data_IF_794690342933
#
_entry.id   IF_794690342933
#
_cell.length_a   1.000
_cell.length_b   1.000
_cell.length_c   1.000
_cell.angle_alpha   90.00
_cell.angle_beta   90.00
_cell.angle_gamma   90.00
#
_symmetry.space_group_name_H-M   'P 1'
#
loop_
_entity.id
_entity.type
_entity.pdbx_description
1 polymer ?
#
# COMPACT_ATOMS: atom_id res chain seq x y z
N UNK A 1 1.07 -4.27 -19.72
CA UNK A 1 2.43 -4.25 -19.26
C UNK A 1 2.46 -4.38 -18.08
N UNK A 2 3.52 -5.06 -17.41
CA UNK A 2 3.63 -5.01 -16.19
C UNK A 2 4.28 -4.03 -15.52
N UNK A 3 4.08 -3.18 -14.56
CA UNK A 3 4.17 -1.95 -13.71
C UNK A 3 4.94 -2.55 -12.84
N UNK A 4 5.76 -1.50 -12.29
CA UNK A 4 6.99 -2.42 -10.80
C UNK A 4 7.07 -0.81 -10.18
N UNK A 5 6.82 -1.14 -8.92
CA UNK A 5 7.31 -0.05 -7.88
C UNK A 5 7.95 -0.82 -6.48
N UNK A 6 8.62 0.52 -5.99
CA UNK A 6 9.77 0.19 -4.78
C UNK A 6 8.82 0.82 -3.71
N UNK A 7 8.75 0.59 -2.31
CA UNK A 7 8.02 1.42 -1.22
C UNK A 7 9.60 1.01 -0.25
N UNK A 8 10.06 2.38 0.07
CA UNK A 8 10.71 2.20 0.82
C UNK A 8 10.48 3.48 2.14
N UNK A 9 11.15 2.94 3.63
CA UNK A 9 10.42 3.96 4.68
C UNK A 9 10.85 5.36 4.25
N UNK A 10 10.55 6.51 4.32
CA UNK A 10 11.66 7.87 4.28
C UNK A 10 12.40 7.88 5.31
N UNK A 11 12.29 6.99 6.77
CA UNK A 11 13.34 6.71 7.51
C UNK A 11 12.93 5.81 8.50
N UNK A 12 13.84 5.18 9.02
CA UNK A 12 14.17 4.32 10.17
C UNK A 12 12.85 4.02 10.59
N UNK A 13 12.21 5.34 11.40
CA UNK A 13 11.63 5.59 12.18
C UNK A 13 9.88 6.31 11.64
N UNK A 14 10.15 6.56 10.11
CA UNK A 14 9.09 7.49 9.82
C UNK A 14 7.88 6.45 9.61
N UNK A 15 6.56 6.73 9.68
CA UNK A 15 5.74 6.13 8.97
C UNK A 15 5.13 6.51 7.60
N UNK A 16 5.66 7.10 7.01
CA UNK A 16 5.91 7.96 5.35
C UNK A 16 6.54 6.71 4.86
N UNK A 17 5.85 6.32 3.64
CA UNK A 17 6.45 5.79 2.99
C UNK A 17 6.70 6.28 1.13
N UNK A 18 7.94 5.95 0.90
CA UNK A 18 7.59 6.86 -0.34
C UNK A 18 8.44 5.28 -1.69
N UNK A 19 7.46 5.99 -2.70
CA UNK A 19 7.40 4.80 -3.57
C UNK A 19 8.14 5.40 -5.12
N UNK A 20 8.83 4.13 -5.46
CA UNK A 20 9.48 4.60 -6.80
C UNK A 20 9.61 3.90 -8.05
N UNK A 21 9.08 4.17 -9.07
CA UNK A 21 9.27 3.24 -10.69
C UNK A 21 10.25 2.45 -10.51
N UNK A 22 9.69 1.35 -10.48
CA UNK A 22 10.45 0.06 -10.95
C UNK A 22 11.44 -0.46 -9.86
N UNK A 23 12.36 -1.38 -10.02
CA UNK A 23 12.20 -2.33 -8.65
C UNK A 23 13.99 -2.40 -8.09
N UNK A 24 14.04 -1.72 -7.19
CA UNK A 24 15.07 -1.08 -6.84
C UNK A 24 15.49 -1.65 -5.38
N UNK A 25 16.89 -2.01 -5.59
CA UNK A 25 17.32 -2.53 -4.21
C UNK A 25 17.89 -1.85 -3.07
N UNK A 26 17.67 -0.26 -3.44
CA UNK A 26 18.35 0.43 -2.08
C UNK A 26 17.22 2.17 -2.43
N UNK A 27 17.24 2.36 -1.28
CA UNK A 27 16.43 3.52 -1.43
C UNK A 27 17.95 4.38 -2.03
N UNK A 28 16.97 5.25 -3.44
CA UNK A 28 17.47 6.35 -4.19
C UNK A 28 18.41 7.74 -3.01
N UNK A 29 18.73 8.13 -3.70
CA UNK A 29 19.83 9.14 -2.67
C UNK A 29 18.63 10.74 -2.52
N UNK A 30 18.17 11.49 -1.67
CA UNK A 30 17.23 12.16 -2.16
C UNK A 30 18.16 13.69 -2.33
N UNK A 31 19.03 13.45 -2.99
CA UNK A 31 20.22 14.80 -3.03
C UNK A 31 20.76 14.65 -4.66
N UNK A 32 20.71 13.68 -4.96
CA UNK A 32 21.34 13.57 -6.40
C UNK A 32 20.61 12.10 -7.09
N UNK A 33 19.75 11.31 -6.45
CA UNK A 33 19.02 10.54 -6.78
C UNK A 33 17.44 10.75 -7.63
N UNK A 34 16.76 10.22 -8.48
CA UNK A 34 15.23 11.08 -8.67
C UNK A 34 14.17 10.87 -7.42
N UNK A 35 13.73 12.06 -7.94
CA UNK A 35 12.48 12.14 -7.06
C UNK A 35 11.59 10.62 -6.85
N UNK A 36 11.04 10.23 -5.59
CA UNK A 36 9.93 9.43 -5.77
C UNK A 36 8.68 9.54 -6.52
N UNK A 37 8.15 8.39 -7.43
CA UNK A 37 7.33 8.91 -7.89
C UNK A 37 5.72 9.15 -7.03
N UNK A 38 5.75 8.28 -6.29
CA UNK A 38 4.28 8.93 -4.63
C UNK A 38 5.43 8.77 -3.51
N UNK A 39 4.14 9.72 -2.43
CA UNK A 39 4.42 9.45 -1.67
C UNK A 39 3.44 9.07 -0.48
N UNK A 40 3.33 7.86 0.30
CA UNK A 40 2.63 7.39 1.23
C UNK A 40 2.41 7.78 2.88
N UNK A 41 2.17 9.47 3.34
CA UNK A 41 1.77 9.22 3.98
C UNK A 41 0.56 9.07 5.19
N UNK A 42 1.54 8.64 6.04
CA UNK A 42 0.41 7.59 7.33
C UNK A 42 0.65 8.20 8.91
N UNK A 43 -0.67 8.37 9.39
CA UNK A 43 -0.30 8.88 10.78
C UNK A 43 -1.05 7.48 11.36
N UNK A 44 -1.82 7.88 12.90
CA UNK A 44 -2.43 7.01 13.74
C UNK A 44 -3.64 6.72 13.27
N UNK A 45 -4.07 7.93 12.55
CA UNK A 45 -5.77 8.08 12.17
C UNK A 45 -5.50 8.45 10.95
N UNK A 46 -5.09 8.96 10.23
CA UNK A 46 -5.57 9.39 8.75
C UNK A 46 -3.81 8.72 7.41
N UNK A 47 -4.19 8.68 6.53
CA UNK A 47 -3.28 8.67 5.48
C UNK A 47 -3.69 9.52 4.39
N UNK A 48 -2.61 9.44 3.33
CA UNK A 48 -2.83 9.98 1.97
C UNK A 48 -1.57 9.59 1.00
N UNK A 49 -2.11 9.48 -0.12
CA UNK A 49 -0.84 9.16 -1.14
C UNK A 49 -1.00 10.60 -1.88
N UNK A 50 0.12 10.81 -2.22
CA UNK A 50 0.39 12.38 -3.03
C UNK A 50 1.39 11.73 -4.91
N UNK A 51 1.16 12.35 -5.36
CA UNK A 51 2.18 11.98 -6.57
C UNK A 51 2.79 13.14 -6.58
N UNK A 52 3.95 12.65 -6.84
CA UNK A 52 5.34 13.90 -7.23
C UNK A 52 5.26 14.25 -8.92
N UNK A 53 4.47 14.83 -9.43
CA UNK A 53 4.69 15.47 -10.71
C UNK A 53 5.79 17.00 -11.10
N UNK A 54 6.05 17.05 -12.29
CA UNK A 54 6.86 17.99 -12.68
C UNK A 54 6.62 19.30 -12.30
N UNK A 55 5.16 19.57 -12.24
CA UNK A 55 4.46 20.88 -11.49
C UNK A 55 4.49 20.67 -9.85
N UNK A 56 5.15 19.67 -9.76
CA UNK A 56 4.94 19.34 -7.61
C UNK A 56 3.94 18.12 -7.22
N UNK A 57 3.49 18.63 -5.88
CA UNK A 57 3.05 16.90 -5.15
C UNK A 57 1.91 17.58 -5.76
N UNK A 58 0.85 16.49 -6.04
CA UNK A 58 -0.82 16.46 -5.84
C UNK A 58 -1.02 15.01 -5.07
N UNK A 59 -2.34 15.49 -4.51
CA UNK A 59 -2.65 14.85 -3.49
C UNK A 59 -3.76 14.24 -4.30
N UNK A 60 -3.41 12.81 -4.32
CA UNK A 60 -4.30 11.65 -5.24
C UNK A 60 -5.72 11.34 -4.29
N UNK A 61 -5.20 10.76 -3.31
CA UNK A 61 -6.17 10.21 -1.97
C UNK A 61 -5.84 10.55 -0.41
N UNK A 62 -6.59 10.57 -0.10
CA UNK A 62 -6.86 10.66 1.18
C UNK A 62 -7.64 9.63 2.06
N UNK A 63 -7.35 9.51 3.48
CA UNK A 63 -8.39 8.36 4.02
C UNK A 63 -7.87 8.25 5.52
N UNK A 64 -8.58 7.90 5.79
CA UNK A 64 -8.88 7.69 7.40
C UNK A 64 -9.14 6.06 7.96
N UNK A 65 -8.58 5.93 9.25
CA UNK A 65 -8.65 4.32 9.73
C UNK A 65 -10.15 4.67 10.19
N UNK A 66 -10.60 3.88 10.67
CA UNK A 66 -12.20 3.26 11.38
C UNK A 66 -11.89 2.69 12.55
N UNK A 67 -13.05 2.91 13.43
CA UNK A 67 -12.35 1.82 14.87
C UNK A 67 -11.43 2.13 15.53
N UNK A 68 -11.74 1.59 16.94
CA UNK A 68 -10.06 2.00 18.12
C UNK A 68 -9.09 0.87 17.65
N UNK A 69 -9.54 -0.04 16.83
CA UNK A 69 -8.42 -0.93 15.68
C UNK A 69 -7.67 -0.41 14.42
N UNK A 70 -8.43 -0.07 13.97
CA UNK A 70 -8.09 0.30 12.85
C UNK A 70 -8.24 -0.28 11.48
N UNK A 71 -9.43 -1.12 12.03
CA UNK A 71 -9.41 -2.60 10.79
C UNK A 71 -10.23 -2.47 9.69
N UNK A 72 -10.80 -0.79 9.76
CA UNK A 72 -11.45 -0.83 8.32
C UNK A 72 -11.31 1.20 8.38
N UNK A 73 -10.95 1.76 6.88
CA UNK A 73 -10.44 2.58 6.63
C UNK A 73 -11.78 3.48 5.32
N UNK A 74 -12.20 4.22 5.51
CA UNK A 74 -12.25 5.04 4.41
C UNK A 74 -11.66 5.93 3.52
N UNK A 75 -11.67 5.63 2.69
CA UNK A 75 -10.88 6.29 0.91
C UNK A 75 -11.53 7.16 0.41
N UNK A 76 -10.92 8.30 -0.23
CA UNK A 76 -11.30 9.53 -0.79
C UNK A 76 -10.29 10.16 -1.90
N UNK A 77 -11.19 10.49 -3.01
CA UNK A 77 -10.31 11.17 -4.09
C UNK A 77 -11.74 11.88 -4.64
N UNK A 78 -10.70 12.71 -6.02
CA UNK A 78 -11.79 13.70 -6.74
C UNK A 78 -12.72 13.63 -6.87
N UNK A 79 -12.90 11.57 -6.84
CA UNK A 79 -14.36 11.25 -7.88
C UNK A 79 -14.34 10.04 -7.16
N UNK A 80 -13.93 10.03 -6.33
CA UNK A 80 -13.62 8.33 -5.68
C UNK A 80 -13.67 8.00 -4.13
N UNK A 81 -15.06 7.39 -3.91
CA UNK A 81 -15.41 7.10 -2.52
C UNK A 81 -15.13 5.42 -2.02
N UNK A 82 -13.68 5.05 -1.65
CA UNK A 82 -13.58 3.27 -1.16
C UNK A 82 -13.47 3.19 0.53
N UNK A 83 -14.07 1.75 0.48
CA UNK A 83 -13.74 1.38 1.81
C UNK A 83 -13.24 0.49 1.89
N UNK A 84 -12.01 0.56 3.14
CA UNK A 84 -11.01 -0.66 2.73
C UNK A 84 -11.18 -1.52 4.27
N UNK A 85 -11.20 -2.57 4.21
CA UNK A 85 -11.42 -3.54 5.75
C UNK A 85 -10.46 -4.41 5.68
N UNK A 86 -10.31 -5.29 7.10
CA UNK A 86 -9.61 -6.27 6.78
C UNK A 86 -10.69 -7.12 7.32
N UNK A 87 -10.05 -8.72 6.68
CA UNK A 87 -11.28 -9.53 6.75
C UNK A 87 -11.27 -10.09 8.06
N UNK A 88 -11.99 -11.24 7.89
CA UNK A 88 -12.47 -12.30 9.75
C UNK A 88 -11.29 -12.80 9.82
N UNK A 89 -11.28 -13.47 11.05
CA UNK A 89 -10.26 -14.70 11.22
C UNK A 89 -9.93 -16.18 10.51
N UNK A 90 -11.04 -16.25 9.09
CA UNK A 90 -11.03 -17.12 8.14
C UNK A 90 -10.94 -16.43 6.80
N UNK A 91 -10.55 -15.32 6.59
CA UNK A 91 -10.42 -14.14 5.62
C UNK A 91 -9.17 -13.66 5.26
N UNK A 92 -7.98 -14.26 5.43
CA UNK A 92 -6.61 -13.55 5.47
C UNK A 92 -6.52 -12.53 4.51
N UNK A 93 -6.47 -11.38 5.01
CA UNK A 93 -5.66 -10.21 4.64
C UNK A 93 -7.10 -9.15 4.51
N UNK A 94 -7.03 -8.23 3.85
CA UNK A 94 -7.43 -6.97 3.33
C UNK A 94 -8.81 -6.77 2.21
N UNK A 95 -9.71 -5.85 2.07
CA UNK A 95 -10.27 -5.99 1.14
C UNK A 95 -11.19 -4.39 0.94
N UNK A 96 -11.00 -4.26 -0.40
CA UNK A 96 -11.30 -2.73 -0.43
C UNK A 96 -12.25 -3.00 -1.88
N UNK A 97 -13.49 -1.47 -1.80
CA UNK A 97 -14.05 -1.20 -3.40
C UNK A 97 -14.02 -0.20 -4.09
N UNK A 98 -13.89 -0.48 -5.58
CA UNK A 98 -14.05 0.19 -6.35
C UNK A 98 -15.35 0.19 -7.60
N UNK A 99 -15.52 0.90 -7.55
CA UNK A 99 -16.88 0.89 -9.07
C UNK A 99 -17.76 -0.40 -8.75
N UNK A 100 -17.98 -0.26 -7.15
CA UNK A 100 -19.05 -1.42 -6.89
C UNK A 100 -18.07 -3.04 -7.41
N UNK A 101 -17.21 -3.37 -7.68
CA UNK A 101 -16.31 -4.07 -7.88
C UNK A 101 -15.39 -4.28 -6.38
N UNK A 102 -15.25 -5.74 -6.17
CA UNK A 102 -14.51 -5.77 -4.87
C UNK A 102 -12.74 -6.49 -4.81
N UNK A 103 -11.91 -6.11 -4.21
CA UNK A 103 -10.58 -6.14 -4.21
C UNK A 103 -10.08 -6.70 -2.96
N UNK A 104 -9.55 -7.72 -2.90
CA UNK A 104 -8.95 -8.53 -1.94
C UNK A 104 -7.55 -8.43 -1.72
N UNK A 105 -6.68 -7.86 -1.15
CA UNK A 105 -4.88 -8.39 -0.90
C UNK A 105 -5.30 -9.55 -0.48
N UNK A 106 -4.62 -10.52 -0.58
CA UNK A 106 -4.33 -11.91 -0.04
C UNK A 106 -2.99 -11.92 0.94
N UNK A 107 -3.10 -12.20 1.90
CA UNK A 107 -1.98 -12.17 2.74
C UNK A 107 -1.72 -13.42 3.44
N UNK A 108 -0.48 -14.30 3.18
CA UNK A 108 -0.68 -15.19 3.63
C UNK A 108 0.40 -15.40 5.42
N UNK A 109 0.55 -16.00 6.34
CA UNK A 109 0.94 -15.18 7.76
C UNK A 109 2.43 -15.72 7.81
N UNK A 110 2.65 -16.20 7.39
CA UNK A 110 3.99 -16.93 7.20
C UNK A 110 5.11 -16.24 6.10
N UNK A 111 3.82 -15.38 4.86
CA UNK A 111 4.45 -15.30 3.54
C UNK A 111 5.06 -13.84 3.28
N UNK A 112 6.24 -13.81 2.71
CA UNK A 112 6.21 -12.89 1.94
C UNK A 112 5.47 -12.19 1.00
N UNK A 113 5.28 -13.02 0.12
CA UNK A 113 4.14 -12.91 -1.13
C UNK A 113 3.14 -12.74 -0.55
N UNK A 114 2.24 -11.62 -1.24
CA UNK A 114 0.94 -10.46 -0.88
C UNK A 114 0.12 -11.06 -2.76
N UNK A 115 -0.92 -11.50 -2.38
CA UNK A 115 -1.45 -11.16 -3.90
C UNK A 115 -2.41 -10.07 -4.00
N UNK A 116 -2.87 -9.19 -5.23
CA UNK A 116 -4.51 -8.46 -5.23
C UNK A 116 -5.35 -9.24 -5.52
N UNK A 117 -6.41 -10.12 -5.28
CA UNK A 117 -7.10 -10.16 -6.80
C UNK A 117 -8.52 -9.83 -6.66
N UNK A 118 -9.36 -9.91 -7.85
CA UNK A 118 -10.80 -9.54 -7.99
C UNK A 118 -11.63 -10.36 -7.56
N UNK A 119 -12.47 -10.62 -7.61
CA UNK A 119 -14.07 -11.48 -6.99
C UNK A 119 -13.73 -12.54 -8.03
N UNK A 120 -13.25 -12.31 -9.23
CA UNK A 120 -13.23 -13.94 -9.83
C UNK A 120 -11.75 -15.16 -9.79
N UNK A 121 -11.08 -14.32 -8.81
CA UNK A 121 -9.42 -14.41 -8.22
C UNK A 121 -8.44 -14.43 -9.29
N UNK A 122 -8.60 -12.93 -10.06
CA UNK A 122 -7.73 -13.06 -10.97
C UNK A 122 -6.84 -11.77 -9.90
N UNK A 123 -5.29 -12.61 -9.94
CA UNK A 123 -4.11 -11.73 -9.72
C UNK A 123 -3.77 -10.27 -10.34
N UNK A 124 -4.09 -8.84 -10.08
CA UNK A 124 -3.76 -7.72 -9.96
C UNK A 124 -3.25 -7.34 -9.92
N UNK A 125 -2.05 -7.63 -8.96
CA UNK A 125 -0.95 -7.19 -7.96
C UNK A 125 -0.11 -8.09 -7.27
N UNK A 126 1.15 -7.97 -6.81
CA UNK A 126 1.66 -9.17 -6.45
C UNK A 126 2.63 -8.20 -5.43
N UNK A 127 2.84 -7.92 -4.09
CA UNK A 127 3.72 -7.40 -3.07
C UNK A 127 4.72 -8.26 -2.66
N UNK A 128 6.33 -8.30 -3.17
CA UNK A 128 6.79 -9.13 -2.44
C UNK A 128 7.70 -8.35 -1.25
N UNK A 129 7.44 -8.54 -0.38
CA UNK A 129 8.16 -8.20 1.20
C UNK A 129 9.75 -8.15 1.23
N UNK A 130 10.37 -7.38 1.69
CA UNK A 130 11.79 -6.98 1.98
C UNK A 130 11.72 -7.81 3.21
N UNK A 131 12.69 -9.38 3.23
CA UNK A 131 12.81 -9.41 4.16
C UNK A 131 14.40 -9.19 4.84
N UNK A 132 14.60 -8.43 6.33
CA UNK A 132 15.44 -7.98 6.69
C UNK A 132 15.91 -6.36 6.72
N UNK A 133 15.74 -5.79 5.69
CA UNK A 133 16.38 -4.38 4.89
C UNK A 133 15.54 -3.26 5.92
N UNK A 134 16.16 -2.69 6.47
CA UNK A 134 15.48 -1.35 7.53
C UNK A 134 14.48 -0.71 7.30
N UNK A 135 15.06 -0.19 6.04
CA UNK A 135 14.11 1.05 5.17
C UNK A 135 13.68 0.51 3.66
N UNK A 136 13.59 -0.63 3.16
CA UNK A 136 13.09 -1.37 1.82
C UNK A 136 11.40 -2.19 2.79
N UNK A 137 10.27 -1.86 1.79
CA UNK A 137 9.10 -2.32 2.24
C UNK A 137 8.76 -3.59 1.62
N UNK A 138 8.94 -3.47 0.13
CA UNK A 138 8.72 -4.61 -1.03
C UNK A 138 8.53 -3.89 -2.26
N UNK A 139 8.30 -4.76 -3.05
CA UNK A 139 8.48 -4.08 -4.35
C UNK A 139 7.22 -4.97 -4.85
N UNK A 140 6.05 -4.46 -5.28
CA UNK A 140 4.90 -4.10 -5.83
C UNK A 140 4.66 -4.24 -7.25
N UNK A 141 3.88 -5.40 -7.53
CA UNK A 141 3.77 -5.40 -9.60
C UNK A 141 2.40 -5.45 -9.51
N UNK A 142 2.22 -4.73 -10.63
CA UNK A 142 0.72 -4.27 -11.25
C UNK A 142 1.00 -5.17 -12.49
N UNK A 143 0.05 -6.23 -12.39
CA UNK A 143 0.02 -7.30 -13.46
C UNK A 143 -1.35 -6.75 -14.68
N UNK A 144 -1.84 -6.54 -14.09
CA UNK A 144 -3.15 -5.82 -15.25
C UNK A 144 -2.88 -4.32 -15.71
N UNK A 145 -3.37 -4.10 -16.26
CA UNK A 145 -3.56 -2.63 -16.85
C UNK A 145 -4.67 -2.31 -16.04
N UNK A 146 -4.69 -1.09 -15.38
CA UNK A 146 -5.85 0.16 -14.16
C UNK A 146 -5.62 1.16 -14.65
N UNK A 147 -7.13 1.88 -14.48
CA UNK A 147 -7.12 3.11 -14.49
C UNK A 147 -6.63 4.15 -12.94
N UNK A 148 -6.14 5.07 -13.24
CA UNK A 148 -5.15 5.39 -12.22
C UNK A 148 -5.99 5.75 -10.88
N UNK A 149 -7.00 5.99 -10.96
CA UNK A 149 -7.63 5.59 -9.71
C UNK A 149 -7.35 4.20 -8.64
N UNK A 150 -7.72 2.97 -9.47
CA UNK A 150 -7.79 2.02 -8.80
C UNK A 150 -6.24 1.51 -8.66
N UNK A 151 -5.05 2.63 -9.58
CA UNK A 151 -3.70 2.31 -9.17
C UNK A 151 -3.41 2.93 -8.06
N UNK A 152 -3.78 4.37 -7.76
CA UNK A 152 -3.74 4.89 -6.18
C UNK A 152 -4.34 4.12 -5.15
N UNK A 153 -5.35 3.59 -5.14
CA UNK A 153 -6.20 2.45 -4.44
C UNK A 153 -4.94 1.33 -3.90
N UNK A 154 -4.28 0.77 -4.83
CA UNK A 154 -3.97 -0.15 -4.92
C UNK A 154 -2.38 0.37 -4.14
N UNK A 155 -1.55 1.20 -4.62
CA UNK A 155 -0.74 1.77 -4.12
C UNK A 155 -1.02 2.21 -2.40
N UNK A 156 -1.88 2.82 -1.97
CA UNK A 156 -2.45 3.14 -0.49
C UNK A 156 -2.87 2.34 0.35
N UNK A 157 -3.48 1.07 -0.59
CA UNK A 157 -4.24 0.25 0.21
C UNK A 157 -3.32 -1.18 0.68
N UNK A 158 -1.76 -1.02 -0.39
CA UNK A 158 -0.83 -1.63 -0.68
C UNK A 158 0.10 -1.17 0.92
N UNK A 159 0.09 -0.12 1.22
CA UNK A 159 0.87 0.29 2.83
C UNK A 159 0.20 0.07 3.79
N UNK A 160 -1.21 0.67 3.63
CA UNK A 160 -2.51 0.13 4.56
C UNK A 160 -2.12 -1.14 5.34
N UNK A 161 -2.20 -1.93 4.68
CA UNK A 161 -2.05 -3.70 4.88
C UNK A 161 -0.76 -3.73 5.30
N UNK A 162 0.66 -3.08 4.64
CA UNK A 162 1.33 -3.35 5.30
C UNK A 162 1.64 -3.07 6.57
N UNK A 163 0.97 -2.22 7.39
CA UNK A 163 1.11 -1.26 8.62
C UNK A 163 0.40 -2.26 9.38
N UNK A 164 -0.66 -3.04 8.80
CA UNK A 164 -1.64 -3.34 9.96
C UNK A 164 -0.94 -5.15 10.35
N UNK A 165 -0.55 -5.49 9.09
CA UNK A 165 -0.07 -6.95 9.75
C UNK A 165 1.53 -6.54 10.49
N UNK A 166 2.22 -5.30 10.33
CA UNK A 166 3.37 -5.41 11.27
C UNK A 166 2.98 -4.91 12.15
N UNK A 167 1.92 -4.51 12.69
CA UNK A 167 1.14 -3.94 14.02
C UNK A 167 1.08 -5.12 14.71
N UNK A 168 0.46 -6.00 13.83
CA UNK A 168 -0.37 -7.43 14.67
C UNK A 168 0.81 -8.64 14.97
N UNK A 169 1.95 -8.71 14.21
CA UNK A 169 3.16 -9.41 14.15
C UNK A 169 4.01 -9.04 15.70
N UNK A 170 4.18 -7.47 15.72
CA UNK A 170 4.76 -7.30 16.36
C UNK A 170 4.11 -7.35 18.09
N UNK A 171 2.86 -7.23 17.92
CA UNK A 171 2.01 -7.84 19.12
C UNK A 171 1.92 -9.10 19.45
N UNK A 172 1.89 -10.21 18.41
CA UNK A 172 2.13 -11.60 18.61
C UNK A 172 3.97 -12.16 19.44
N UNK A 173 4.34 -11.00 19.03
CA UNK A 173 5.77 -11.43 19.25
C UNK A 173 6.62 -10.94 20.99
N UNK A 174 5.35 -10.20 21.57
CA UNK A 174 5.32 -9.72 22.82
C UNK A 174 4.56 -10.11 23.88
N UNK A 175 3.81 -11.24 23.34
CA UNK A 175 3.25 -11.86 24.09
C UNK A 175 3.39 -13.69 24.26
#
# INVERSE_FOLDING_TARGET
MVETYTYFRRTKVSRDAVVYKGALEEMPNPETGPAPTYVAEMSFRTFALHENTDSGTRILLTGHYEGILGRSAVIKGDHLLSMAKEGGLFDDGWSFTYMADSYRWRVAWFGRRWTLEDRNKNVLAKLERASFKYTKIGVLEILTEMDDDLKALVLITCEVVHRTIKSSEAAAASS
#
